data_IF_417495516984
#
_entry.id   IF_417495516984
#
_cell.length_a   1.000
_cell.length_b   1.000
_cell.length_c   1.000
_cell.angle_alpha   90.00
_cell.angle_beta   90.00
_cell.angle_gamma   90.00
#
_symmetry.space_group_name_H-M   'P 1'
#
loop_
_entity.id
_entity.type
_entity.pdbx_description
1 polymer ?
#
# COMPACT_ATOMS: atom_id res chain seq x y z
N UNK A 1 15.60 7.64 -16.74
CA UNK A 1 14.83 7.15 -17.01
C UNK A 1 14.13 7.06 -15.76
N UNK A 2 12.60 7.42 -15.80
CA UNK A 2 11.89 7.48 -14.65
C UNK A 2 11.39 6.01 -14.42
N UNK A 3 11.70 5.97 -12.78
CA UNK A 3 11.34 4.50 -12.51
C UNK A 3 10.10 4.23 -13.25
N UNK A 4 10.53 2.40 -13.34
CA UNK A 4 9.40 1.61 -13.60
C UNK A 4 7.83 1.60 -13.28
N UNK A 5 8.13 1.74 -11.70
CA UNK A 5 6.58 1.67 -10.98
C UNK A 5 6.09 3.41 -11.21
N UNK A 6 6.52 4.38 -11.67
CA UNK A 6 5.83 5.78 -12.38
C UNK A 6 5.00 5.80 -13.05
N UNK A 7 5.54 5.03 -14.38
CA UNK A 7 4.97 4.41 -15.85
C UNK A 7 3.68 3.98 -15.51
N UNK A 8 3.99 2.54 -14.63
CA UNK A 8 2.76 1.72 -14.26
C UNK A 8 1.71 2.58 -13.84
N UNK A 9 1.80 2.88 -12.78
CA UNK A 9 0.61 3.44 -11.15
C UNK A 9 0.11 4.14 -12.06
N UNK A 10 0.80 5.15 -13.11
CA UNK A 10 0.11 6.59 -13.86
C UNK A 10 -0.34 5.77 -15.30
N UNK A 11 -0.36 4.52 -15.32
CA UNK A 11 -1.41 3.77 -16.85
C UNK A 11 -2.46 3.61 -16.68
N UNK A 12 -3.70 4.16 -17.26
CA UNK A 12 -5.04 3.67 -17.56
C UNK A 12 -4.95 2.35 -17.44
N UNK A 13 -3.98 1.65 -17.76
CA UNK A 13 -4.40 0.05 -18.07
C UNK A 13 -3.94 -0.33 -16.27
N UNK A 14 -3.42 -0.15 -15.26
CA UNK A 14 -2.73 0.12 -13.81
C UNK A 14 -4.54 -0.20 -13.73
N UNK A 15 -5.31 0.86 -13.70
CA UNK A 15 -6.37 1.21 -13.15
C UNK A 15 -7.57 0.17 -13.62
N UNK A 16 -7.56 -0.02 -14.73
CA UNK A 16 -8.49 -0.81 -14.98
C UNK A 16 -8.58 -2.40 -14.88
N UNK A 17 -6.96 -2.85 -14.98
CA UNK A 17 -6.91 -3.93 -14.32
C UNK A 17 -7.04 -4.36 -12.68
N UNK A 18 -6.91 -3.41 -11.72
CA UNK A 18 -7.06 -2.89 -10.77
C UNK A 18 -8.68 -2.54 -10.03
N UNK A 19 -9.83 -2.32 -10.67
CA UNK A 19 -10.90 -1.48 -11.28
C UNK A 19 -12.03 -2.53 -9.35
N UNK A 20 -11.56 -3.51 -10.09
CA UNK A 20 -12.72 -4.51 -9.12
C UNK A 20 -11.69 -4.71 -7.82
N UNK A 21 -10.86 -4.15 -7.23
CA UNK A 21 -10.59 -3.68 -6.22
C UNK A 21 -11.47 -2.56 -5.03
N UNK A 22 -12.75 -3.40 -4.81
CA UNK A 22 -13.58 -2.28 -4.43
C UNK A 22 -13.87 -1.89 -3.36
N UNK A 23 -14.62 -0.33 -3.65
CA UNK A 23 -15.09 0.46 -1.93
C UNK A 23 -15.58 -0.55 -1.00
N UNK A 24 -16.32 -1.57 -1.43
CA UNK A 24 -16.85 -2.19 0.07
C UNK A 24 -16.13 -3.25 0.54
N UNK A 25 -14.17 -3.65 -0.26
CA UNK A 25 -13.58 -4.20 0.42
C UNK A 25 -13.25 -3.27 1.61
N UNK A 26 -12.59 -1.94 0.79
CA UNK A 26 -12.07 -0.86 1.73
C UNK A 26 -12.28 -0.60 2.96
N UNK A 27 -14.41 -0.58 2.63
CA UNK A 27 -14.84 0.36 3.87
C UNK A 27 -15.08 -0.92 4.73
N UNK A 28 -15.18 -2.07 4.18
CA UNK A 28 -15.30 -3.29 5.20
C UNK A 28 -13.62 -3.56 6.38
N UNK A 29 -12.90 -3.54 5.65
CA UNK A 29 -11.79 -3.42 5.82
C UNK A 29 -11.15 -2.35 6.95
N UNK A 30 -11.44 -1.18 6.47
CA UNK A 30 -11.49 0.07 7.17
C UNK A 30 -12.28 0.17 8.60
N UNK A 31 -13.47 -0.20 8.52
CA UNK A 31 -14.66 -0.25 9.64
C UNK A 31 -13.73 -1.29 10.63
N UNK A 32 -13.22 -2.95 10.23
CA UNK A 32 -12.60 -3.63 11.29
C UNK A 32 -11.48 -2.79 12.00
N UNK A 33 -10.82 -2.22 11.18
CA UNK A 33 -9.50 -1.57 11.60
C UNK A 33 -9.69 -0.48 12.67
N UNK A 34 -10.56 0.41 12.36
CA UNK A 34 -10.88 1.28 13.44
C UNK A 34 -11.49 0.85 14.58
N UNK A 35 -12.41 -0.46 14.30
CA UNK A 35 -13.49 -1.15 15.21
C UNK A 35 -12.12 -1.28 16.27
N UNK A 36 -11.22 -2.16 16.06
CA UNK A 36 -9.79 -3.11 16.53
C UNK A 36 -8.93 -1.69 17.18
N UNK A 37 -8.58 -0.72 16.68
CA UNK A 37 -7.75 1.06 17.06
C UNK A 37 -8.50 1.52 18.34
N UNK A 38 -9.74 1.85 18.02
CA UNK A 38 -10.27 2.87 18.91
C UNK A 38 -9.68 3.97 18.82
N UNK A 39 -9.27 4.51 17.44
CA UNK A 39 -8.59 6.09 17.75
C UNK A 39 -9.60 7.45 18.33
N UNK A 40 -8.86 7.91 18.49
CA UNK A 40 -10.00 9.16 18.95
C UNK A 40 -10.37 10.08 17.97
N UNK A 41 -12.16 10.62 18.02
CA UNK A 41 -12.78 11.11 17.47
C UNK A 41 -11.48 12.96 16.97
N UNK A 42 -11.64 12.69 15.37
CA UNK A 42 -10.46 14.04 14.63
C UNK A 42 -9.43 13.59 14.93
N UNK A 43 -8.84 12.17 15.26
CA UNK A 43 -7.01 11.72 14.83
C UNK A 43 -6.93 11.77 13.68
N UNK A 44 -5.69 12.81 13.81
CA UNK A 44 -5.12 12.68 12.15
C UNK A 44 -4.07 11.67 11.73
N UNK A 45 -4.64 11.60 10.35
CA UNK A 45 -4.33 10.22 9.67
C UNK A 45 -3.59 10.30 8.56
N UNK A 46 -2.56 9.40 8.23
CA UNK A 46 -1.63 9.72 6.98
C UNK A 46 -2.47 8.27 6.33
N UNK A 47 -2.28 8.44 5.22
CA UNK A 47 -2.63 7.49 4.07
C UNK A 47 -1.35 7.46 2.95
N UNK A 48 -0.68 6.34 3.23
CA UNK A 48 0.85 6.70 2.51
C UNK A 48 0.52 5.39 1.26
N UNK A 49 0.17 6.06 -0.18
CA UNK A 49 -0.05 5.49 -1.43
C UNK A 49 -1.25 5.46 -1.38
N UNK A 50 -2.07 6.32 -1.23
CA UNK A 50 -3.38 6.32 -1.47
C UNK A 50 -4.40 5.64 -2.53
N UNK A 51 -3.56 6.58 -3.36
CA UNK A 51 -4.01 6.17 -4.86
C UNK A 51 -4.86 7.32 -4.79
N UNK A 52 -6.42 6.58 -5.83
CA UNK A 52 -7.06 7.58 -5.81
C UNK A 52 -7.78 8.05 -4.35
N UNK A 53 -7.62 7.51 -3.83
CA UNK A 53 -7.91 8.25 -1.78
C UNK A 53 -9.25 7.18 -1.23
N UNK A 54 -9.30 6.00 -2.08
CA UNK A 54 -10.52 5.13 -1.53
C UNK A 54 -10.53 4.56 -0.06
N UNK A 55 -9.41 4.63 0.78
CA UNK A 55 -9.27 4.41 2.13
C UNK A 55 -9.70 5.77 2.82
N UNK A 56 -9.34 6.75 2.28
CA UNK A 56 -8.47 8.09 2.92
C UNK A 56 -10.02 8.84 2.96
N UNK A 57 -11.05 8.43 1.75
CA UNK A 57 -12.75 8.76 1.91
C UNK A 57 -13.65 7.85 3.25
N UNK A 58 -13.19 6.58 3.18
CA UNK A 58 -13.37 5.66 4.11
C UNK A 58 -13.13 6.33 5.86
N UNK A 59 -11.98 6.45 5.64
CA UNK A 59 -11.27 7.08 7.17
C UNK A 59 -12.31 8.52 7.46
N UNK A 60 -11.76 9.58 6.34
CA UNK A 60 -12.49 10.77 6.43
C UNK A 60 -14.30 10.78 6.81
N UNK A 61 -15.07 9.78 6.65
CA UNK A 61 -15.84 9.89 6.30
C UNK A 61 -16.41 9.10 7.55
N UNK A 62 -15.89 8.89 8.73
CA UNK A 62 -15.63 8.25 10.13
C UNK A 62 -15.41 9.95 10.68
N UNK A 63 -14.96 10.53 10.28
CA UNK A 63 -14.66 11.91 11.30
C UNK A 63 -13.23 12.09 11.39
N UNK A 64 -12.36 11.79 11.18
CA UNK A 64 -10.51 11.58 11.39
C UNK A 64 -10.44 12.72 10.25
N UNK A 65 -9.42 13.50 10.52
CA UNK A 65 -8.94 14.17 9.91
C UNK A 65 -7.75 13.73 8.95
N UNK A 66 -8.05 13.33 7.58
CA UNK A 66 -6.77 12.39 6.78
C UNK A 66 -5.96 13.18 6.01
N UNK A 67 -5.27 12.94 5.49
CA UNK A 67 -4.08 13.11 4.43
C UNK A 67 -3.72 11.99 3.47
N UNK A 68 -4.28 11.97 2.80
CA UNK A 68 -3.19 11.21 1.31
C UNK A 68 -2.36 11.42 0.60
N UNK A 69 -1.37 10.85 0.57
CA UNK A 69 0.22 11.01 -0.22
C UNK A 69 0.05 9.85 -1.40
N UNK A 70 0.38 10.34 -2.80
CA UNK A 70 0.51 9.03 -3.54
C UNK A 70 1.79 9.71 -4.29
N UNK A 71 2.35 8.98 -4.95
CA UNK A 71 3.34 9.21 -6.40
C UNK A 71 2.57 10.09 -7.08
N UNK A 72 1.87 8.77 -8.00
CA UNK A 72 0.96 8.88 -9.17
C UNK A 72 0.14 10.28 -8.85
N UNK A 73 0.76 11.44 -9.78
CA UNK A 73 0.36 12.64 -10.33
C UNK A 73 -1.28 12.15 -10.70
N UNK A 74 -1.97 11.44 -11.45
CA UNK A 74 -3.25 11.40 -11.85
C UNK A 74 -4.17 10.97 -11.18
N UNK A 75 -3.63 9.49 -9.97
CA UNK A 75 -4.09 9.51 -9.16
C UNK A 75 -4.74 10.25 -8.22
N UNK A 76 -4.00 11.25 -7.96
CA UNK A 76 -4.38 12.82 -6.83
C UNK A 76 -5.17 13.96 -7.58
N UNK A 77 -5.09 13.67 -8.91
CA UNK A 77 -5.72 14.48 -9.48
C UNK A 77 -7.43 14.16 -9.55
N UNK A 78 -7.54 12.58 -9.55
CA UNK A 78 -9.03 12.06 -9.26
C UNK A 78 -9.64 12.53 -7.39
N UNK A 79 -8.32 11.94 -6.80
CA UNK A 79 -8.52 11.97 -5.66
C UNK A 79 -8.89 13.03 -4.66
N UNK A 80 -8.41 14.89 -5.71
CA UNK A 80 -8.35 15.91 -5.47
C UNK A 80 -9.58 16.24 -5.74
N UNK A 81 -10.97 15.84 -6.39
CA UNK A 81 -12.36 15.88 -6.10
C UNK A 81 -12.93 15.70 -5.25
N UNK A 82 -12.58 15.00 -4.48
CA UNK A 82 -12.83 14.75 -2.66
C UNK A 82 -12.42 15.50 -1.47
N UNK A 83 -11.65 16.30 -2.02
CA UNK A 83 -11.38 16.97 -0.95
C UNK A 83 -12.54 17.79 0.05
N UNK A 84 -12.05 17.80 1.31
CA UNK A 84 -12.78 18.60 2.29
C UNK A 84 -11.75 19.57 3.14
N UNK A 85 -12.62 19.75 4.59
CA UNK A 85 -11.63 20.92 5.48
C UNK A 85 -10.97 19.93 6.28
N UNK A 86 -11.53 18.75 6.40
CA UNK A 86 -10.79 17.05 6.79
C UNK A 86 -10.43 16.50 6.18
N UNK A 87 -10.16 16.45 4.56
CA UNK A 87 -9.72 15.47 3.72
C UNK A 87 -8.19 16.09 2.62
N UNK A 88 -7.67 15.70 2.57
CA UNK A 88 -6.36 16.82 1.83
C UNK A 88 -5.44 15.72 1.37
N UNK A 89 -5.59 16.13 -0.02
CA UNK A 89 -4.68 15.14 -1.14
C UNK A 89 -3.31 16.03 -1.48
N UNK A 90 -2.24 15.07 -1.16
CA UNK A 90 -1.18 15.46 -2.17
C UNK A 90 -0.13 14.49 -3.04
N UNK A 91 0.35 14.83 -4.39
CA UNK A 91 1.26 14.24 -4.80
C UNK A 91 2.66 14.55 -3.96
N UNK A 92 3.52 12.91 -3.62
CA UNK A 92 4.45 12.98 -2.71
C UNK A 92 4.96 11.30 -2.77
N UNK A 93 6.32 11.65 -3.14
CA UNK A 93 7.26 10.47 -2.25
C UNK A 93 7.28 9.84 -1.08
N UNK A 94 6.55 9.22 -0.75
CA UNK A 94 7.17 8.96 0.18
C UNK A 94 8.67 8.27 1.30
N UNK A 95 9.29 8.35 0.13
CA UNK A 95 10.96 8.16 0.38
C UNK A 95 11.02 9.72 1.14
N UNK A 96 10.32 10.71 0.77
CA UNK A 96 11.26 12.13 1.47
C UNK A 96 9.98 12.82 2.09
N UNK A 97 10.60 13.41 3.36
CA UNK A 97 10.24 13.94 4.45
C UNK A 97 9.31 14.67 4.21
N UNK A 98 7.79 14.61 4.85
CA UNK A 98 6.96 16.13 4.64
C UNK A 98 6.78 16.37 6.27
N UNK A 99 6.25 15.83 7.01
CA UNK A 99 5.57 15.97 8.08
C UNK A 99 6.60 15.83 9.12
N UNK A 100 6.61 16.16 10.37
CA UNK A 100 7.44 15.57 11.50
C UNK A 100 6.12 15.48 12.99
N UNK A 101 6.07 14.93 13.52
CA UNK A 101 5.78 14.63 14.89
C UNK A 101 3.97 15.20 14.65
N UNK A 102 3.43 14.67 13.25
CA UNK A 102 1.96 15.37 13.23
C UNK A 102 1.05 14.23 13.34
N UNK A 103 1.00 13.39 12.99
CA UNK A 103 -0.32 12.20 12.47
C UNK A 103 -0.16 11.68 14.04
N UNK A 104 -1.43 11.01 14.44
CA UNK A 104 -1.67 10.05 15.23
C UNK A 104 -1.64 8.58 15.01
N UNK A 105 -2.24 8.09 13.42
CA UNK A 105 -1.50 7.19 13.15
C UNK A 105 -1.50 7.43 11.36
N UNK A 106 -0.40 6.44 10.89
CA UNK A 106 -0.29 6.63 9.57
C UNK A 106 -0.55 4.86 8.98
N UNK A 107 -1.02 4.44 7.54
CA UNK A 107 -1.09 3.73 7.07
C UNK A 107 -0.61 3.57 5.91
N UNK A 108 -0.36 2.45 5.69
CA UNK A 108 0.26 1.98 3.97
C UNK A 108 -0.60 0.29 3.76
N UNK A 109 -1.70 0.35 3.00
CA UNK A 109 -2.73 -0.82 2.56
C UNK A 109 -1.93 -1.49 1.22
N UNK A 110 -2.58 -2.40 1.09
CA UNK A 110 -2.68 -3.86 -0.07
C UNK A 110 -0.90 -3.46 -0.86
N UNK A 111 -0.04 -3.65 0.04
CA UNK A 111 1.42 -3.94 -0.55
C UNK A 111 1.48 -3.25 -1.45
N UNK A 112 1.26 -1.47 -0.57
CA UNK A 112 1.80 -0.60 -1.55
C UNK A 112 3.52 -0.67 -1.19
N UNK A 113 4.19 -0.52 -0.85
CA UNK A 113 5.28 -0.65 0.03
C UNK A 113 6.72 -1.90 -0.67
N UNK A 114 7.94 -1.76 -0.86
CA UNK A 114 8.74 -2.71 -1.11
C UNK A 114 8.87 -2.81 -3.03
N UNK A 115 8.64 -1.92 -3.44
CA UNK A 115 8.66 -1.09 -4.94
C UNK A 115 9.47 -0.62 -5.57
N UNK A 116 10.66 -0.28 -4.38
CA UNK A 116 12.23 0.22 -4.55
C UNK A 116 13.49 -0.45 -4.80
N UNK A 117 14.15 -0.23 -5.52
CA UNK A 117 15.46 -0.65 -6.34
C UNK A 117 16.43 -0.97 -5.25
N UNK A 118 16.82 -0.29 -3.75
CA UNK A 118 17.51 -0.38 -3.01
C UNK A 118 16.85 -0.23 -1.80
N UNK A 119 17.43 -1.31 -0.93
CA UNK A 119 17.10 -1.36 0.87
C UNK A 119 17.27 -0.23 1.27
N UNK A 120 18.27 1.16 0.97
CA UNK A 120 18.43 2.41 1.86
C UNK A 120 16.97 3.08 1.55
N UNK A 121 15.90 2.85 -0.19
CA UNK A 121 15.03 3.11 -0.19
C UNK A 121 13.88 3.28 0.49
N UNK A 122 13.79 1.39 0.81
CA UNK A 122 13.05 0.96 1.60
C UNK A 122 12.99 1.68 2.74
N UNK A 123 14.44 1.56 3.48
CA UNK A 123 14.26 2.20 4.96
C UNK A 123 13.94 3.90 4.75
N UNK A 124 14.35 4.41 4.11
CA UNK A 124 13.87 5.63 4.28
C UNK A 124 12.56 5.87 3.84
N UNK A 125 11.55 5.35 3.31
CA UNK A 125 10.11 5.25 3.17
C UNK A 125 9.74 4.53 5.03
N UNK A 126 10.12 3.89 5.53
CA UNK A 126 10.14 3.68 6.79
C UNK A 126 10.17 4.67 8.02
N UNK A 127 11.32 5.27 7.78
CA UNK A 127 11.97 6.53 8.18
C UNK A 127 10.79 7.57 8.16
N UNK A 128 10.82 8.47 6.89
CA UNK A 128 9.69 9.15 6.48
C UNK A 128 8.36 8.75 7.33
N UNK A 129 8.00 8.07 7.59
CA UNK A 129 6.41 7.40 8.10
C UNK A 129 7.35 7.79 9.47
N UNK A 130 8.14 7.39 10.01
CA UNK A 130 8.40 7.31 11.98
C UNK A 130 8.01 8.41 11.79
N UNK A 131 8.81 9.48 11.30
CA UNK A 131 9.25 11.09 11.14
C UNK A 131 7.67 11.88 11.31
N UNK A 132 6.98 11.25 10.31
CA UNK A 132 5.58 12.13 10.50
C UNK A 132 4.78 11.56 11.91
N UNK A 133 4.82 10.67 12.53
CA UNK A 133 3.96 10.18 13.16
C UNK A 133 4.73 10.99 14.58
N UNK A 134 3.71 11.20 15.37
CA UNK A 134 3.58 11.75 16.77
C UNK A 134 4.58 10.73 17.62
N UNK A 135 5.03 10.71 18.73
CA UNK A 135 5.25 10.10 19.95
C UNK A 135 4.21 9.12 20.32
N UNK A 136 3.94 7.81 20.32
CA UNK A 136 3.19 6.60 20.85
C UNK A 136 1.91 6.83 19.42
N UNK A 137 2.55 7.02 18.43
CA UNK A 137 1.78 7.47 16.72
C UNK A 137 1.81 6.01 16.31
N UNK A 138 0.51 5.70 15.64
CA UNK A 138 0.53 4.15 15.18
C UNK A 138 0.77 4.15 14.01
N UNK A 139 1.80 2.87 13.26
CA UNK A 139 1.91 2.38 11.99
C UNK A 139 1.01 1.35 11.69
N UNK A 140 0.09 1.37 10.43
CA UNK A 140 -0.45 -0.38 10.31
C UNK A 140 0.12 -0.42 8.75
N UNK A 141 0.99 -1.14 8.07
CA UNK A 141 1.40 -1.55 7.36
C UNK A 141 0.87 -2.75 6.70
N UNK A 142 0.05 -3.34 5.85
CA UNK A 142 -0.65 -4.34 5.32
C UNK A 142 0.59 -4.69 4.15
N UNK A 143 1.20 -5.85 4.13
CA UNK A 143 1.66 -6.36 3.19
C UNK A 143 1.75 -7.70 2.79
N UNK A 144 2.50 -8.18 1.72
CA UNK A 144 2.07 -9.82 1.24
C UNK A 144 2.98 -10.97 2.56
N UNK A 145 2.47 -11.95 2.78
CA UNK A 145 2.89 -12.80 3.46
C UNK A 145 3.76 -13.56 2.26
N UNK A 146 4.97 -13.30 2.30
CA UNK A 146 5.51 -13.80 1.26
C UNK A 146 6.16 -15.41 1.25
N UNK A 147 5.76 -15.90 2.22
CA UNK A 147 6.00 -17.44 2.10
C UNK A 147 4.65 -18.33 1.74
N UNK A 148 3.31 -17.62 2.13
CA UNK A 148 2.48 -18.04 1.51
C UNK A 148 2.34 -17.61 -0.18
N UNK A 149 2.98 -16.69 -0.56
CA UNK A 149 2.96 -15.81 -1.78
C UNK A 149 3.63 -17.21 -2.80
N UNK A 150 4.63 -17.22 -2.29
CA UNK A 150 5.63 -18.46 -2.51
C UNK A 150 4.82 -19.72 -3.22
N UNK A 151 4.32 -20.75 -1.69
CA UNK A 151 3.63 -21.30 -2.04
C UNK A 151 2.25 -21.69 -2.14
N UNK A 152 1.55 -20.31 -2.72
CA UNK A 152 0.17 -20.41 -3.82
C UNK A 152 0.47 -19.45 -5.06
N UNK A 153 1.46 -19.10 -5.30
CA UNK A 153 2.09 -18.42 -6.85
C UNK A 153 1.29 -19.36 -7.82
N UNK A 154 0.22 -18.52 -8.65
CA UNK A 154 -0.41 -18.96 -10.03
C UNK A 154 0.63 -18.54 -11.09
N UNK A 155 1.47 -19.20 -11.44
CA UNK A 155 2.69 -18.44 -12.63
C UNK A 155 2.07 -18.11 -13.49
N UNK A 156 0.80 -18.19 -14.10
CA UNK A 156 -0.18 -17.68 -15.63
C UNK A 156 -1.35 -17.64 -15.41
N UNK A 157 -1.85 -16.32 -15.65
CA UNK A 157 -3.12 -16.29 -15.43
C UNK A 157 -3.75 -15.24 -16.71
N UNK A 158 -4.80 -15.19 -17.27
CA UNK A 158 -5.74 -14.26 -17.99
C UNK A 158 -6.56 -13.76 -17.88
N UNK A 159 -7.16 -12.50 -18.34
CA UNK A 159 -7.95 -11.08 -17.40
C UNK A 159 -8.68 -10.72 -18.90
N UNK A 160 -9.88 -10.83 -19.20
CA UNK A 160 -10.57 -10.16 -20.03
C UNK A 160 -11.30 -8.96 -19.26
N UNK A 161 -10.56 -7.30 -19.19
CA UNK A 161 -12.24 -6.66 -19.05
C UNK A 161 -12.30 -5.68 -19.63
N UNK A 162 -13.62 -5.36 -19.95
CA UNK A 162 -14.45 -3.93 -21.15
C UNK A 162 -13.42 -4.46 -22.22
N UNK A 163 -13.07 -5.50 -22.87
CA UNK A 163 -12.45 -5.77 -24.25
C UNK A 163 -11.07 -5.55 -24.32
N UNK A 164 -10.14 -5.21 -23.17
CA UNK A 164 -8.76 -5.18 -22.84
C UNK A 164 -8.23 -7.03 -22.51
N UNK A 165 -7.15 -7.47 -22.89
CA UNK A 165 -6.42 -8.62 -22.82
C UNK A 165 -5.54 -8.40 -21.38
N UNK A 166 -4.86 -9.08 -20.47
CA UNK A 166 -4.24 -9.23 -19.63
C UNK A 166 -3.84 -10.25 -19.87
N UNK A 167 -2.50 -10.70 -20.12
CA UNK A 167 -1.99 -12.11 -19.95
C UNK A 167 -0.79 -11.51 -18.51
N UNK A 168 -0.97 -12.37 -17.92
CA UNK A 168 -0.11 -12.15 -16.59
C UNK A 168 0.75 -13.17 -16.41
N UNK A 169 2.12 -13.18 -16.26
CA UNK A 169 3.28 -14.25 -15.88
C UNK A 169 3.91 -13.63 -14.48
N UNK A 170 3.68 -14.79 -13.71
CA UNK A 170 4.35 -14.52 -12.17
C UNK A 170 5.21 -14.99 -11.87
N UNK A 171 6.58 -14.68 -11.33
CA UNK A 171 7.63 -15.88 -10.77
C UNK A 171 8.14 -15.14 -9.57
N UNK A 172 9.63 -15.26 -9.23
CA UNK A 172 10.16 -15.30 -8.19
C UNK A 172 11.55 -14.70 -8.42
N UNK A 173 12.46 -14.81 -7.35
CA UNK A 173 14.06 -15.08 -7.02
C UNK A 173 13.83 -15.34 -5.81
N UNK A 174 15.68 -15.14 -5.04
CA UNK A 174 15.64 -14.79 -3.80
C UNK A 174 14.93 -13.82 -3.13
N UNK A 175 15.09 -12.56 -3.75
CA UNK A 175 14.82 -11.15 -2.92
C UNK A 175 13.19 -10.55 -3.73
N UNK A 176 12.93 -10.78 -4.27
CA UNK A 176 11.88 -9.99 -5.16
C UNK A 176 10.86 -11.47 -5.52
N UNK A 177 9.40 -10.53 -6.00
CA UNK A 177 8.29 -11.25 -6.90
C UNK A 177 8.17 -10.42 -8.22
N UNK A 178 7.91 -11.17 -9.10
CA UNK A 178 7.98 -10.25 -10.10
C UNK A 178 6.30 -10.96 -11.12
N UNK A 179 6.08 -9.55 -11.65
CA UNK A 179 4.76 -10.04 -12.30
C UNK A 179 4.74 -9.36 -13.54
N UNK A 180 4.77 -10.16 -14.72
CA UNK A 180 4.78 -9.27 -16.04
C UNK A 180 3.49 -9.55 -16.47
N UNK A 181 2.75 -8.42 -17.38
CA UNK A 181 1.58 -7.97 -17.69
C UNK A 181 1.67 -7.54 -18.94
N UNK A 182 1.46 -8.07 -19.80
CA UNK A 182 0.85 -7.87 -21.17
C UNK A 182 -0.33 -7.38 -21.26
N UNK A 183 -0.53 -6.29 -22.34
CA UNK A 183 -2.00 -5.86 -22.50
C UNK A 183 -2.01 -5.71 -24.05
N UNK A 184 -3.12 -6.67 -24.36
CA UNK A 184 -3.53 -6.37 -25.56
C UNK A 184 -4.86 -5.65 -25.68
N UNK A 185 -5.04 -4.63 -26.45
CA UNK A 185 -6.21 -3.97 -26.59
C UNK A 185 -6.29 -3.56 -28.10
N UNK A 186 -7.61 -3.57 -28.81
CA UNK A 186 -7.56 -2.80 -29.78
C UNK A 186 -7.17 -1.78 -30.61
N UNK A 187 -7.11 -0.82 -29.25
CA UNK A 187 -6.75 0.57 -29.65
C UNK A 187 -4.83 0.62 -29.93
N UNK A 188 -4.51 -0.26 -29.45
CA UNK A 188 -2.71 -0.23 -29.49
C UNK A 188 -2.53 -1.13 -30.39
N UNK A 189 -1.57 -0.33 -31.18
CA UNK A 189 -0.79 -0.81 -32.52
C UNK A 189 0.01 -2.19 -32.06
N UNK A 190 0.53 -2.23 -30.86
CA UNK A 190 1.24 -3.30 -30.41
C UNK A 190 0.78 -3.39 -29.14
N UNK A 191 1.05 -4.70 -28.31
CA UNK A 191 1.07 -4.84 -27.00
C UNK A 191 1.81 -4.60 -26.17
N UNK A 192 1.27 -3.36 -24.92
CA UNK A 192 1.82 -3.01 -23.84
C UNK A 192 2.35 -3.80 -23.06
N UNK A 193 3.56 -3.60 -22.22
CA UNK A 193 3.99 -4.57 -21.12
C UNK A 193 4.93 -3.90 -20.19
N UNK A 194 4.33 -4.19 -18.64
CA UNK A 194 4.87 -3.68 -17.86
C UNK A 194 5.69 -4.66 -16.91
N UNK A 195 6.20 -4.32 -16.28
CA UNK A 195 6.70 -5.84 -15.52
C UNK A 195 6.90 -5.08 -13.40
N UNK A 196 5.86 -5.67 -12.68
CA UNK A 196 5.73 -4.95 -11.36
C UNK A 196 7.15 -6.01 -11.25
N UNK A 197 8.15 -5.52 -10.15
CA UNK A 197 8.95 -5.96 -8.56
C UNK A 197 8.66 -5.37 -7.42
N UNK A 198 8.55 -6.41 -6.84
CA UNK A 198 8.26 -6.56 -4.79
C UNK A 198 9.12 -7.18 -4.70
N UNK A 199 10.04 -6.28 -3.43
CA UNK A 199 10.77 -7.42 -2.55
C UNK A 199 10.37 -8.19 -1.85
N UNK A 200 11.03 -8.92 -1.08
CA UNK A 200 10.53 -9.90 -0.49
C UNK A 200 10.62 -9.85 1.29
N UNK A 201 10.00 -9.25 1.44
CA UNK A 201 10.27 -8.72 3.21
C UNK A 201 9.57 -9.61 4.09
N UNK A 202 10.01 -10.56 4.92
CA UNK A 202 9.20 -10.89 6.27
C UNK A 202 9.22 -10.11 7.02
N UNK A 203 8.29 -10.84 8.14
CA UNK A 203 8.13 -10.35 9.56
C UNK A 203 9.47 -9.56 9.97
N UNK A 204 10.36 -10.90 10.06
CA UNK A 204 11.77 -10.26 10.58
C UNK A 204 12.22 -9.37 10.04
N UNK A 205 12.48 -9.16 8.90
CA UNK A 205 13.22 -7.73 7.96
C UNK A 205 12.17 -6.71 8.41
N UNK A 206 10.78 -6.64 7.83
CA UNK A 206 10.46 -5.47 8.92
C UNK A 206 10.16 -5.33 10.38
N UNK A 207 10.74 -6.00 11.69
CA UNK A 207 10.84 -5.84 12.51
C UNK A 207 12.07 -5.27 12.51
N UNK A 208 12.79 -5.55 11.79
CA UNK A 208 14.15 -5.01 12.58
C UNK A 208 14.13 -3.24 11.73
N UNK A 209 13.90 -2.80 10.11
CA UNK A 209 13.55 -1.96 9.74
C UNK A 209 12.48 -1.02 10.64
N UNK A 210 11.43 -1.47 11.16
CA UNK A 210 11.11 -0.64 12.25
C UNK A 210 11.60 -0.40 13.12
N UNK A 211 12.25 -1.14 14.10
CA UNK A 211 13.13 -0.82 15.05
C UNK A 211 14.40 -0.10 15.19
N UNK A 212 14.66 -0.15 13.86
CA UNK A 212 16.00 1.08 13.32
C UNK A 212 15.49 2.37 13.33
N UNK A 213 14.18 2.74 12.75
CA UNK A 213 13.14 3.72 13.17
C UNK A 213 12.62 4.23 14.72
N UNK A 214 13.16 3.31 15.45
CA UNK A 214 12.52 3.79 16.88
C UNK A 214 11.08 3.66 17.02
N UNK A 215 10.81 2.43 16.22
CA UNK A 215 9.06 1.99 16.23
C UNK A 215 8.82 0.35 16.39
N UNK A 216 8.12 -0.29 17.38
CA UNK A 216 7.92 -1.40 17.63
C UNK A 216 6.99 -2.00 17.07
N UNK A 217 7.14 -3.53 16.51
CA UNK A 217 5.48 -3.78 15.87
C UNK A 217 4.92 -4.52 17.42
N UNK A 218 3.87 -3.95 17.73
CA UNK A 218 2.94 -4.61 18.52
C UNK A 218 1.75 -5.98 18.63
N UNK A 219 1.15 -5.86 17.29
CA UNK A 219 0.26 -6.93 17.14
C UNK A 219 0.78 -7.62 15.27
N UNK A 220 0.43 -8.63 15.13
CA UNK A 220 0.65 -9.15 13.47
C UNK A 220 -0.72 -9.80 13.62
N UNK A 221 -1.11 -9.49 12.20
CA UNK A 221 -2.07 -10.39 11.92
C UNK A 221 -2.39 -10.71 10.04
N UNK A 222 -3.10 -12.02 10.20
CA UNK A 222 -2.55 -12.84 9.16
C UNK A 222 -3.71 -12.69 7.85
N UNK A 223 -4.68 -11.56 8.31
CA UNK A 223 -5.82 -11.46 7.13
C UNK A 223 -6.28 -10.21 7.96
N UNK A 224 -7.30 -9.83 7.21
CA UNK A 224 -8.67 -8.86 6.66
C UNK A 224 -9.36 -8.37 7.95
N UNK A 225 -9.69 -9.72 8.42
CA UNK A 225 -10.41 -10.30 9.79
C UNK A 225 -9.89 -10.51 11.00
N UNK A 226 -8.84 -9.49 11.19
CA UNK A 226 -7.53 -9.65 12.27
C UNK A 226 -7.40 -11.41 12.83
N UNK A 227 -7.33 -12.06 12.49
CA UNK A 227 -7.24 -13.51 12.59
C UNK A 227 -5.41 -13.37 12.74
N UNK A 228 -5.51 -14.46 13.88
CA UNK A 228 -3.35 -14.51 13.99
C UNK A 228 -2.64 -14.87 12.74
N UNK A 229 -1.57 -14.02 12.95
CA UNK A 229 -0.68 -14.83 11.53
C UNK A 229 -0.11 -15.67 11.94
N UNK A 230 0.31 -16.51 10.70
CA UNK A 230 0.84 -17.59 10.66
C UNK A 230 1.87 -17.88 9.44
N UNK A 231 2.84 -18.31 9.39
CA UNK A 231 3.71 -17.98 8.39
C UNK A 231 3.73 -18.72 6.82
N UNK A 232 2.62 -19.67 7.41
CA UNK A 232 2.78 -20.19 5.94
C UNK A 232 1.53 -20.63 5.67
N UNK A 233 0.20 -19.94 6.52
CA UNK A 233 -1.04 -20.23 6.49
C UNK A 233 -1.85 -18.87 6.09
N UNK A 234 -0.95 -17.62 6.40
CA UNK A 234 -2.22 -16.46 6.17
C UNK A 234 -1.51 -15.56 5.21
N UNK A 235 -2.52 -15.33 4.40
CA UNK A 235 -2.26 -14.75 3.03
C UNK A 235 -1.83 -13.38 2.90
N UNK A 236 -1.89 -12.67 4.27
CA UNK A 236 -1.70 -11.31 4.38
C UNK A 236 -0.59 -11.26 5.60
N UNK A 237 0.48 -10.03 5.58
CA UNK A 237 1.30 -9.51 7.04
C UNK A 237 0.73 -8.24 7.01
N UNK A 238 -0.58 -8.21 7.93
CA UNK A 238 -0.81 -6.97 8.57
C UNK A 238 -0.57 -6.81 9.86
N UNK A 239 0.42 -5.62 10.25
CA UNK A 239 1.28 -5.14 11.41
C UNK A 239 0.93 -3.86 11.66
N UNK A 240 0.41 -3.65 12.94
CA UNK A 240 0.58 -2.73 13.89
C UNK A 240 1.82 -2.11 14.78
N UNK A 241 2.48 -0.95 14.18
CA UNK A 241 3.01 -0.39 15.05
C UNK A 241 3.79 0.44 16.15
N UNK A 242 4.22 0.46 16.79
CA UNK A 242 3.77 2.06 17.85
C UNK A 242 5.16 2.65 17.53
N UNK A 243 5.37 4.29 17.54
CA UNK A 243 6.51 4.86 17.49
C UNK A 243 6.92 5.00 19.21
N UNK A 244 8.22 4.66 19.24
CA UNK A 244 8.46 4.60 21.10
C UNK A 244 9.50 5.63 21.21
N UNK A 245 9.96 6.47 20.50
CA UNK A 245 11.12 7.82 20.20
C UNK A 245 10.85 8.81 19.54
#
# INVERSE_FOLDING_TARGET
>A
MLPWFKNWFNSPYYHHLYFNRDEKEAAEFINKLIDHLHPLQGSRMLDVACGKGRHSLQLSGKGFDVTGIDLSEDSIKEALQYETETLHFYQHDMRLPCWINFFDYAFNFFTSFGYFNTQRENDNSIRTIAQSLKPKGIFVLDYLNVHYAEDHMVHQSEKEIDGVNFLITKWYDEQHFFKKIMIEDEQLKEPLVFTEKVSKFSLGDFTDMFAYQGMQIKEVFGDYNFKNYHVKKSPRLVMIAEKIK
#
